data_IF_106925510959
#
_entry.id   IF_106925510959
#
_cell.length_a   1.000
_cell.length_b   1.000
_cell.length_c   1.000
_cell.angle_alpha   90.00
_cell.angle_beta   90.00
_cell.angle_gamma   90.00
#
_symmetry.space_group_name_H-M   'P 1'
#
loop_
_entity.id
_entity.type
_entity.pdbx_description
1 polymer ?
#
# COMPACT_ATOMS: atom_id res chain seq x y z
N UNK A 1 19.16 7.58 -0.63
CA UNK A 1 17.99 7.93 0.69
C UNK A 1 17.94 6.72 2.21
N UNK A 2 18.04 5.59 1.67
CA UNK A 2 18.80 4.85 2.68
C UNK A 2 19.46 5.18 3.28
N UNK A 3 20.75 5.73 3.28
CA UNK A 3 21.54 6.14 4.47
C UNK A 3 21.34 6.99 5.05
N UNK A 4 20.51 8.06 5.04
CA UNK A 4 19.57 9.39 5.76
C UNK A 4 18.51 8.79 6.95
N UNK A 5 18.01 7.55 6.42
CA UNK A 5 16.50 6.53 7.11
C UNK A 5 17.66 5.98 7.96
N UNK A 6 18.70 5.49 7.59
CA UNK A 6 19.51 4.54 8.48
C UNK A 6 19.76 5.34 9.63
N UNK A 7 20.18 6.72 9.34
CA UNK A 7 20.62 7.47 10.78
C UNK A 7 19.75 8.23 11.59
N UNK A 8 18.81 9.06 10.63
CA UNK A 8 17.60 9.20 11.24
C UNK A 8 16.91 7.62 12.45
N UNK A 9 16.94 6.86 12.27
CA UNK A 9 16.56 5.31 13.05
C UNK A 9 17.28 5.52 13.92
N UNK A 10 19.11 5.65 13.80
CA UNK A 10 19.62 5.47 14.45
C UNK A 10 19.77 6.46 16.05
N UNK A 11 19.07 7.45 15.76
CA UNK A 11 18.77 8.98 16.48
C UNK A 11 17.42 9.02 17.08
N UNK A 12 16.51 8.05 16.46
CA UNK A 12 14.93 7.73 16.78
C UNK A 12 15.03 6.41 18.33
N UNK A 13 15.96 5.64 17.60
CA UNK A 13 16.06 4.66 18.89
C UNK A 13 17.12 5.26 20.18
N UNK A 14 17.56 6.11 19.68
CA UNK A 14 18.51 6.78 21.36
C UNK A 14 17.65 7.02 21.73
N UNK A 15 16.38 8.41 21.26
CA UNK A 15 15.36 9.07 21.74
C UNK A 15 14.41 7.88 22.55
N UNK A 16 14.38 7.51 22.34
CA UNK A 16 13.32 6.03 22.70
C UNK A 16 13.44 5.32 23.81
N UNK A 17 14.82 5.52 24.44
CA UNK A 17 15.78 4.85 25.26
C UNK A 17 15.38 5.79 26.78
N UNK A 18 15.05 6.62 26.54
CA UNK A 18 14.44 7.31 27.79
C UNK A 18 13.12 7.08 28.51
N UNK A 19 12.68 6.42 29.14
CA UNK A 19 11.38 5.84 29.24
C UNK A 19 10.16 6.91 29.81
N UNK A 20 11.24 8.44 30.45
CA UNK A 20 10.02 8.98 30.43
C UNK A 20 9.44 10.19 29.34
N UNK A 21 9.85 9.82 28.05
CA UNK A 21 9.40 10.03 26.79
C UNK A 21 7.77 9.80 26.89
N UNK A 22 6.91 10.66 26.64
CA UNK A 22 5.73 10.52 26.68
C UNK A 22 5.14 10.97 25.53
N UNK A 23 5.83 11.76 24.42
CA UNK A 23 5.45 12.09 23.41
C UNK A 23 6.44 12.18 22.34
N UNK A 24 5.53 11.77 20.65
CA UNK A 24 6.39 11.62 19.78
C UNK A 24 7.28 12.48 19.39
N UNK A 25 8.20 11.62 18.76
CA UNK A 25 9.40 12.36 18.57
C UNK A 25 9.06 13.28 17.05
N UNK A 26 9.58 14.32 16.74
CA UNK A 26 9.71 14.99 15.59
C UNK A 26 10.18 14.02 14.85
N UNK A 27 11.08 13.61 14.87
CA UNK A 27 11.99 12.88 13.99
C UNK A 27 11.51 11.86 13.24
N UNK A 28 10.43 11.58 14.39
CA UNK A 28 9.72 10.14 13.49
C UNK A 28 8.76 10.47 12.21
N UNK A 29 8.26 12.00 12.59
CA UNK A 29 7.71 12.59 10.89
C UNK A 29 8.17 12.26 10.06
N UNK A 30 9.97 12.71 9.62
CA UNK A 30 10.66 12.84 8.76
C UNK A 30 10.65 11.43 8.03
N UNK A 31 10.15 10.56 8.94
CA UNK A 31 10.16 9.45 7.66
C UNK A 31 8.74 9.35 7.08
N UNK A 32 9.23 8.88 5.91
CA UNK A 32 8.01 9.15 4.80
C UNK A 32 6.92 8.48 4.64
N UNK A 33 6.68 7.83 6.04
CA UNK A 33 5.29 7.02 5.89
C UNK A 33 4.39 7.33 7.51
N UNK A 34 4.95 8.75 7.80
CA UNK A 34 3.75 9.82 8.36
C UNK A 34 2.36 9.23 7.80
N UNK A 35 1.27 9.01 8.71
CA UNK A 35 0.04 8.70 8.49
C UNK A 35 -0.52 7.13 8.13
N UNK A 36 0.87 6.53 8.33
CA UNK A 36 0.09 4.74 7.19
C UNK A 36 -0.43 4.06 8.60
N UNK A 37 0.08 4.29 9.76
CA UNK A 37 -0.54 4.08 11.23
C UNK A 37 -2.17 4.02 11.56
N UNK A 38 -1.91 5.34 11.03
CA UNK A 38 -3.71 5.90 11.05
C UNK A 38 -4.44 5.08 9.69
N UNK A 39 -4.01 5.10 8.93
CA UNK A 39 -4.89 4.56 7.79
C UNK A 39 -4.35 3.29 8.32
N UNK A 40 -4.17 2.53 8.88
CA UNK A 40 -3.76 0.90 9.23
C UNK A 40 -4.85 0.57 10.40
N UNK A 41 -4.82 1.80 11.60
CA UNK A 41 -6.20 1.52 12.45
C UNK A 41 -7.55 1.92 12.04
N UNK A 42 -7.62 2.61 11.16
CA UNK A 42 -9.04 2.73 10.46
C UNK A 42 -9.23 1.19 9.75
N UNK A 43 -8.71 1.10 9.00
CA UNK A 43 -8.98 -0.34 8.07
C UNK A 43 -9.26 -1.40 8.90
N UNK A 44 -8.70 -1.61 10.29
CA UNK A 44 -8.80 -2.50 11.25
C UNK A 44 -9.94 -2.50 11.53
N UNK A 45 -10.21 -1.23 11.72
CA UNK A 45 -11.75 -0.67 12.41
C UNK A 45 -12.88 -0.77 11.72
N UNK A 46 -12.87 -0.44 10.48
CA UNK A 46 -13.75 -0.35 9.14
C UNK A 46 -14.11 -1.89 9.12
N UNK A 47 -13.48 -2.81 8.91
CA UNK A 47 -13.40 -4.44 8.38
C UNK A 47 -14.37 -4.49 10.40
N UNK A 48 -13.37 -4.38 11.42
CA UNK A 48 -14.10 -4.82 12.90
C UNK A 48 -15.20 -4.86 12.74
N UNK A 49 -15.95 -3.54 12.71
CA UNK A 49 -16.99 -2.93 12.98
C UNK A 49 -18.29 -3.01 12.02
N UNK A 50 -17.72 -3.42 10.70
CA UNK A 50 -18.45 -3.19 9.47
C UNK A 50 -19.17 -1.36 9.07
N UNK A 51 -17.93 -0.51 9.50
CA UNK A 51 -18.19 1.14 9.00
C UNK A 51 -18.49 1.37 7.52
N UNK A 52 -18.12 0.11 6.69
CA UNK A 52 -18.44 0.74 5.41
C UNK A 52 -17.89 2.17 4.55
N UNK A 53 -16.51 2.11 5.53
CA UNK A 53 -16.14 3.36 5.04
C UNK A 53 -15.27 2.88 4.23
N UNK A 54 -15.38 4.23 3.12
CA UNK A 54 -14.73 4.58 1.35
C UNK A 54 -12.93 4.13 2.18
N UNK A 55 -12.04 3.51 1.67
CA UNK A 55 -10.49 3.60 1.73
C UNK A 55 -10.22 3.06 0.12
N UNK A 56 -8.97 3.77 -0.15
CA UNK A 56 -7.95 3.28 -1.14
C UNK A 56 -6.95 2.72 -0.67
N UNK A 57 -6.90 0.78 -0.93
CA UNK A 57 -6.18 -0.48 -0.70
C UNK A 57 -5.81 -1.45 -1.82
N UNK A 58 -5.28 -2.02 -1.82
CA UNK A 58 -4.62 -2.47 -2.58
C UNK A 58 -5.69 -3.74 -2.35
N UNK A 59 -6.39 -4.27 -3.21
CA UNK A 59 -7.56 -5.26 -3.54
C UNK A 59 -7.05 -6.56 -4.68
N UNK A 60 -7.51 -7.59 -5.12
CA UNK A 60 -8.01 -8.35 -6.46
C UNK A 60 -8.79 -6.93 -7.81
N UNK A 61 -7.93 -7.08 -8.71
CA UNK A 61 -8.84 -6.27 -9.30
C UNK A 61 -10.64 -6.78 -9.69
N UNK A 62 -10.72 -7.82 -10.06
CA UNK A 62 -12.22 -8.18 -10.02
C UNK A 62 -13.04 -7.35 -10.93
N UNK A 63 -12.45 -6.88 -12.37
CA UNK A 63 -12.80 -5.76 -12.88
C UNK A 63 -13.19 -4.50 -12.50
N UNK A 64 -12.55 -4.14 -11.21
CA UNK A 64 -12.79 -2.76 -10.91
C UNK A 64 -11.70 -1.95 -11.81
N UNK A 65 -10.88 -2.07 -13.02
CA UNK A 65 -9.98 -1.04 -13.74
C UNK A 65 -9.81 -2.41 -15.00
N UNK A 66 -10.92 -1.39 -16.00
CA UNK A 66 -11.11 -2.07 -16.86
C UNK A 66 -9.52 -2.29 -17.91
N UNK A 67 -9.46 -4.01 -18.62
CA UNK A 67 -7.92 -3.48 -18.99
C UNK A 67 -6.98 -3.95 -18.50
N UNK A 68 -6.86 -4.42 -17.05
CA UNK A 68 -5.97 -5.94 -16.31
C UNK A 68 -7.07 -6.53 -16.19
N UNK A 69 -6.22 -7.95 -15.79
CA UNK A 69 -6.57 -8.87 -15.30
C UNK A 69 -7.04 -9.06 -14.45
N UNK A 70 -8.45 -9.71 -14.29
CA UNK A 70 -9.00 -9.34 -12.93
C UNK A 70 -8.40 -10.27 -11.65
N UNK A 71 -7.51 -11.06 -11.67
CA UNK A 71 -6.87 -11.87 -10.79
C UNK A 71 -5.00 -11.05 -10.27
N UNK A 72 -4.88 -9.81 -10.74
CA UNK A 72 -4.32 -9.02 -10.54
C UNK A 72 -4.23 -7.95 -9.10
N UNK A 73 -3.42 -7.24 -8.64
CA UNK A 73 -3.49 -6.93 -7.74
C UNK A 73 -3.62 -4.81 -8.17
N UNK A 74 -4.38 -4.16 -7.31
CA UNK A 74 -4.67 -3.02 -8.21
C UNK A 74 -5.15 -2.12 -6.77
N UNK A 75 -4.49 -1.13 -6.58
CA UNK A 75 -4.97 0.09 -5.36
C UNK A 75 -6.21 1.40 -5.60
N UNK A 76 -7.39 0.76 -5.40
CA UNK A 76 -8.53 1.32 -6.32
C UNK A 76 -9.37 2.12 -4.79
N UNK A 77 -10.64 2.60 -4.51
CA UNK A 77 -11.65 2.81 -3.64
C UNK A 77 -11.92 1.64 -3.87
N UNK A 78 -12.18 1.48 -1.93
CA UNK A 78 -12.75 -0.01 -1.87
C UNK A 78 -13.83 0.44 -0.40
N UNK A 79 -15.02 0.12 -0.60
CA UNK A 79 -15.90 0.08 0.33
C UNK A 79 -15.42 -1.16 1.29
N UNK A 80 -15.12 -0.47 2.43
CA UNK A 80 -14.51 -1.50 4.06
C UNK A 80 -15.16 -2.03 4.12
N UNK A 81 -15.53 -3.93 4.32
CA UNK A 81 -17.01 -4.12 4.97
C UNK A 81 -16.21 -5.61 6.04
N UNK A 82 -17.16 -6.27 6.58
CA UNK A 82 -16.49 -7.29 7.72
C UNK A 82 -15.69 -8.62 6.71
N UNK A 83 -16.16 -8.64 5.42
CA UNK A 83 -15.43 -9.84 4.78
C UNK A 83 -14.75 -9.29 3.96
N UNK A 84 -14.22 -8.05 4.23
CA UNK A 84 -12.64 -7.42 3.05
C UNK A 84 -13.48 -6.64 2.31
N UNK A 85 -12.36 -5.42 2.06
CA UNK A 85 -12.30 -4.35 1.09
C UNK A 85 -13.36 -5.35 0.09
N UNK A 86 -14.50 -4.21 -0.72
CA UNK A 86 -15.30 -4.80 -1.84
C UNK A 86 -14.54 -3.09 -2.82
N UNK A 87 -13.75 -3.95 -4.20
CA UNK A 87 -13.61 -2.92 -5.09
C UNK A 87 -14.68 -1.76 -5.39
N UNK A 88 -14.71 -0.26 -5.95
CA UNK A 88 -15.23 0.22 -6.32
C UNK A 88 -15.17 0.01 -7.92
N UNK A 89 -15.83 0.28 -8.98
CA UNK A 89 -15.54 0.55 -10.26
C UNK A 89 -14.83 1.45 -10.83
N UNK A 90 -13.82 1.45 -11.26
CA UNK A 90 -13.24 2.92 -11.94
C UNK A 90 -13.43 3.21 -12.85
N UNK A 91 -13.89 4.48 -13.31
CA UNK A 91 -13.98 4.96 -14.79
C UNK A 91 -12.45 4.58 -15.82
N UNK A 92 -13.24 3.89 -17.17
CA UNK A 92 -12.24 3.64 -18.08
C UNK A 92 -11.00 4.59 -17.94
N UNK A 93 -9.82 4.35 -18.03
CA UNK A 93 -8.52 5.54 -18.39
C UNK A 93 -8.52 5.46 -19.67
N UNK A 94 -8.57 6.75 -20.10
CA UNK A 94 -7.74 7.24 -21.53
C UNK A 94 -6.36 5.81 -21.88
N UNK A 95 -6.15 5.72 -23.52
CA UNK A 95 -5.33 4.59 -23.60
C UNK A 95 -3.49 4.63 -23.47
N UNK A 96 -3.51 5.64 -23.39
CA UNK A 96 -1.58 5.82 -23.45
C UNK A 96 -1.47 5.61 -21.64
N UNK A 97 -2.68 6.50 -20.59
CA UNK A 97 -2.01 5.85 -18.79
C UNK A 97 -2.67 4.34 -19.13
N UNK A 98 -3.87 3.79 -19.65
CA UNK A 98 -4.04 2.34 -19.54
C UNK A 98 -2.22 1.75 -19.70
N UNK A 99 -1.97 1.78 -20.78
CA UNK A 99 -0.70 1.08 -21.54
C UNK A 99 0.35 1.15 -20.11
N UNK A 100 0.64 2.58 -19.71
CA UNK A 100 1.32 2.92 -18.52
C UNK A 100 0.99 2.01 -17.48
N UNK A 101 -0.01 1.65 -17.25
CA UNK A 101 -0.08 0.76 -15.94
C UNK A 101 -0.03 -0.57 -16.20
N UNK A 102 -0.41 -1.08 -17.50
CA UNK A 102 -0.14 -2.09 -18.36
C UNK A 102 1.54 -2.53 -17.86
N UNK A 103 2.11 -1.73 -18.38
CA UNK A 103 3.50 -2.18 -18.30
C UNK A 103 4.10 -2.21 -17.11
N UNK A 104 3.76 -1.64 -16.41
CA UNK A 104 4.09 -1.57 -14.68
C UNK A 104 3.40 -2.20 -14.20
N UNK A 105 2.08 -3.64 -14.61
CA UNK A 105 1.70 -4.75 -14.19
C UNK A 105 2.58 -5.96 -14.86
N UNK A 106 3.18 -5.78 -15.94
CA UNK A 106 3.87 -6.54 -16.66
C UNK A 106 5.48 -6.83 -15.78
N UNK A 107 5.80 -5.95 -15.75
CA UNK A 107 7.20 -5.64 -15.00
C UNK A 107 6.76 -6.27 -13.76
N UNK A 108 6.22 -5.91 -12.80
CA UNK A 108 5.55 -6.28 -11.37
C UNK A 108 5.11 -8.01 -11.39
N UNK A 109 4.81 -8.39 -12.66
CA UNK A 109 4.41 -10.03 -12.88
C UNK A 109 5.75 -10.91 -12.96
N UNK A 110 6.27 -10.40 -14.06
CA UNK A 110 7.74 -11.18 -14.12
C UNK A 110 8.79 -10.82 -13.19
N UNK A 111 8.72 -9.85 -12.22
CA UNK A 111 9.77 -9.83 -11.14
C UNK A 111 9.48 -10.71 -10.17
N UNK A 112 8.03 -10.58 -9.61
CA UNK A 112 7.15 -11.57 -8.81
C UNK A 112 7.43 -13.28 -9.18
N UNK A 113 7.44 -13.71 -10.48
CA UNK A 113 8.40 -14.73 -11.12
C UNK A 113 9.16 -14.98 -10.96
N UNK A 114 10.07 -13.94 -11.96
CA UNK A 114 11.64 -14.64 -11.04
C UNK A 114 12.00 -14.39 -9.83
N UNK A 115 11.78 -14.21 -9.00
CA UNK A 115 11.44 -13.87 -7.30
C UNK A 115 11.27 -15.45 -7.01
N UNK A 116 9.79 -15.89 -7.07
CA UNK A 116 9.67 -16.85 -6.40
C UNK A 116 10.41 -18.28 -7.41
N UNK A 117 10.78 -18.03 -8.76
CA UNK A 117 11.32 -18.93 -9.54
C UNK A 117 13.23 -19.34 -9.38
N UNK A 118 13.81 -17.82 -8.92
CA UNK A 118 14.83 -17.92 -8.68
C UNK A 118 15.48 -18.16 -10.21
N UNK A 119 14.79 -18.13 -11.28
CA UNK A 119 15.05 -17.87 -12.69
C UNK A 119 15.79 -16.54 -13.15
N UNK A 120 16.99 -16.31 -13.78
CA UNK A 120 17.60 -14.99 -13.50
C UNK A 120 16.89 -14.25 -15.45
N UNK A 121 16.65 -15.28 -16.22
CA UNK A 121 16.19 -15.32 -17.56
C UNK A 121 14.85 -15.06 -17.91
N UNK A 122 13.95 -15.26 -16.56
CA UNK A 122 12.52 -14.50 -16.88
C UNK A 122 12.67 -13.28 -17.26
#
# INVERSE_FOLDING_TARGET
>A
RGEVVKAMEKRLFDIYRNPELNEKPKELEKRGGQYYSEAACELMSSIYNDKRTIMHVNTRNNGAIAGLPDDCTVEVSCMITKSGPVALNVAPFPTDTLRLIQLMKDFESLTVEAAVTGNRNT
#
